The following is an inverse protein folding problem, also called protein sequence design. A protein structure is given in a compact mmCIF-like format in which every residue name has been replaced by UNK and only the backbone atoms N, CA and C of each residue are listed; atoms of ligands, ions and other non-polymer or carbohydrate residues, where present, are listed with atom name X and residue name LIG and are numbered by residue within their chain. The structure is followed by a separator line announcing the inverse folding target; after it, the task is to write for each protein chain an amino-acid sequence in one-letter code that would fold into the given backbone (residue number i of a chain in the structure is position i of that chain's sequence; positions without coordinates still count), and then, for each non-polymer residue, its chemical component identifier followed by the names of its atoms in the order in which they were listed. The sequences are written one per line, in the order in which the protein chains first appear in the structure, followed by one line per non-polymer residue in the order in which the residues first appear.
data_IF_857051173226
#
_entry.id   IF_857051173226
#
_cell.length_a   1.000
_cell.length_b   1.000
_cell.length_c   1.000
_cell.angle_alpha   90.00
_cell.angle_beta   90.00
_cell.angle_gamma   90.00
#
_symmetry.space_group_name_H-M   'P 1'
#
loop_
_entity.id
_entity.type
_entity.pdbx_description
1 polymer ?
#
# COMPACT_ATOMS: atom_id res chain seq x y z
N UNK A 1 -14.26 -18.73 -25.71
CA UNK A 1 -14.59 -19.12 -23.92
C UNK A 1 -14.08 -20.53 -24.08
N UNK A 2 -14.43 -21.56 -24.43
CA UNK A 2 -13.99 -22.53 -24.32
C UNK A 2 -12.48 -22.88 -24.90
N UNK A 3 -12.04 -22.21 -25.68
CA UNK A 3 -10.42 -22.20 -26.07
C UNK A 3 -9.65 -21.41 -25.03
N UNK A 4 -9.96 -20.68 -24.34
CA UNK A 4 -9.28 -19.96 -23.22
C UNK A 4 -9.17 -21.22 -22.02
N UNK A 5 -9.89 -21.65 -22.21
CA UNK A 5 -10.27 -22.59 -21.05
C UNK A 5 -9.08 -23.80 -20.92
N UNK A 6 -9.42 -23.89 -21.98
CA UNK A 6 -8.48 -25.30 -22.50
C UNK A 6 -7.23 -25.16 -22.95
N UNK A 7 -6.18 -23.71 -23.13
CA UNK A 7 -5.54 -22.72 -23.08
C UNK A 7 -4.68 -23.18 -21.31
N UNK A 8 -5.67 -22.45 -20.42
CA UNK A 8 -5.55 -22.15 -19.19
C UNK A 8 -5.30 -23.61 -18.49
N UNK A 9 -5.77 -24.91 -18.53
CA UNK A 9 -5.78 -26.16 -18.25
C UNK A 9 -4.63 -27.00 -18.89
N UNK A 10 -3.74 -26.68 -19.93
CA UNK A 10 -2.76 -27.53 -20.29
C UNK A 10 -1.71 -26.68 -19.75
N UNK A 11 -1.40 -25.63 -18.90
CA UNK A 11 -0.13 -24.71 -18.72
C UNK A 11 -0.18 -25.66 -17.03
N UNK A 12 1.64 -25.82 -17.16
CA UNK A 12 2.10 -26.47 -16.19
C UNK A 12 2.69 -25.28 -14.96
N UNK A 13 2.83 -25.41 -14.09
CA UNK A 13 3.84 -25.13 -13.45
C UNK A 13 4.74 -24.25 -13.40
N UNK A 14 5.90 -24.98 -13.89
CA UNK A 14 7.22 -24.67 -14.41
C UNK A 14 7.01 -24.11 -15.94
N UNK A 15 6.07 -23.93 -16.43
CA UNK A 15 6.00 -22.80 -17.86
C UNK A 15 6.20 -21.57 -17.69
N UNK A 16 6.46 -20.90 -18.63
CA UNK A 16 7.46 -19.27 -18.39
C UNK A 16 6.09 -18.50 -18.66
N UNK A 17 5.79 -18.06 -17.24
CA UNK A 17 4.90 -16.94 -17.06
C UNK A 17 5.42 -15.45 -17.43
N UNK A 18 6.27 -15.55 -17.45
CA UNK A 18 6.88 -13.52 -17.91
C UNK A 18 8.30 -13.48 -17.77
N UNK A 19 8.64 -12.58 -19.03
CA UNK A 19 10.23 -12.70 -18.71
C UNK A 19 10.17 -11.19 -18.54
N UNK A 20 11.09 -10.53 -17.20
CA UNK A 20 11.26 -9.04 -17.14
C UNK A 20 12.47 -8.91 -17.14
N UNK A 21 12.50 -7.89 -18.46
CA UNK A 21 14.06 -7.48 -18.64
C UNK A 21 14.53 -6.64 -17.28
N UNK A 22 15.52 -6.33 -16.82
CA UNK A 22 16.13 -5.27 -15.87
C UNK A 22 17.29 -5.07 -16.51
N UNK A 23 17.84 -3.08 -16.88
CA UNK A 23 18.86 -2.69 -16.64
C UNK A 23 20.01 -3.31 -15.44
N UNK A 24 20.44 -3.84 -16.34
CA UNK A 24 21.66 -4.55 -15.62
C UNK A 24 22.65 -3.42 -15.46
N UNK A 25 23.68 -3.76 -14.39
CA UNK A 25 25.17 -2.86 -14.50
C UNK A 25 26.12 -3.20 -15.48
N UNK A 26 25.67 -4.22 -16.66
CA UNK A 26 26.35 -3.93 -17.83
C UNK A 26 25.54 -3.33 -18.96
N UNK A 27 26.16 -3.24 -20.26
CA UNK A 27 25.48 -2.54 -21.09
C UNK A 27 24.30 -3.26 -21.57
N UNK A 28 24.12 -4.57 -21.37
CA UNK A 28 22.91 -5.42 -22.31
C UNK A 28 22.08 -5.46 -21.28
N UNK A 29 20.68 -5.33 -21.64
CA UNK A 29 19.30 -6.15 -20.39
C UNK A 29 19.25 -7.49 -20.49
N UNK A 30 19.28 -7.44 -18.83
CA UNK A 30 19.10 -9.17 -18.52
C UNK A 30 17.52 -9.75 -18.25
N UNK A 31 17.05 -10.57 -18.85
CA UNK A 31 15.84 -11.10 -18.60
C UNK A 31 15.93 -11.91 -17.79
N UNK A 32 14.89 -11.74 -16.88
CA UNK A 32 14.68 -12.64 -15.67
C UNK A 32 13.54 -13.49 -15.86
N UNK A 33 13.53 -14.80 -15.88
CA UNK A 33 12.68 -15.60 -16.10
C UNK A 33 11.80 -16.28 -14.84
N UNK A 34 10.33 -15.96 -15.05
CA UNK A 34 9.55 -16.41 -14.10
C UNK A 34 7.82 -17.50 -14.50
N UNK A 35 8.43 -18.40 -13.80
CA UNK A 35 7.57 -19.85 -14.21
C UNK A 35 6.27 -19.32 -13.26
N UNK A 36 4.65 -20.12 -13.77
CA UNK A 36 3.83 -20.11 -13.03
C UNK A 36 4.32 -19.84 -11.53
N UNK A 37 4.90 -21.56 -11.29
CA UNK A 37 5.34 -22.05 -10.05
C UNK A 37 6.16 -20.74 -8.88
N UNK A 38 6.99 -19.63 -9.36
CA UNK A 38 7.38 -18.69 -8.59
C UNK A 38 6.26 -17.27 -8.60
N UNK A 39 5.51 -17.67 -9.46
CA UNK A 39 3.92 -16.62 -9.03
C UNK A 39 3.21 -17.05 -7.56
N UNK A 40 2.80 -18.41 -7.90
CA UNK A 40 1.69 -19.33 -7.12
C UNK A 40 2.57 -19.25 -5.45
N UNK A 41 3.59 -20.00 -5.87
CA UNK A 41 4.55 -19.92 -4.35
C UNK A 41 4.61 -18.34 -3.68
N UNK A 42 4.95 -17.60 -4.17
CA UNK A 42 4.97 -16.08 -3.60
C UNK A 42 3.67 -15.55 -3.02
N UNK A 43 2.84 -16.23 -4.02
CA UNK A 43 0.92 -15.20 -3.28
C UNK A 43 0.99 -16.48 -2.42
N UNK A 44 1.46 -17.61 -2.55
CA UNK A 44 1.01 -18.70 -0.88
C UNK A 44 1.94 -17.94 0.63
N UNK A 45 2.97 -17.88 -0.02
CA UNK A 45 4.21 -17.01 1.44
C UNK A 45 3.68 -15.54 1.64
N UNK A 46 3.43 -15.30 0.39
CA UNK A 46 2.99 -13.48 1.08
C UNK A 46 1.50 -13.38 1.89
N UNK A 47 0.47 -14.27 1.47
CA UNK A 47 -0.81 -15.15 2.77
C UNK A 47 -0.45 -15.47 3.78
N UNK A 48 0.47 -16.30 4.13
CA UNK A 48 0.69 -16.29 5.51
C UNK A 48 1.07 -15.15 6.29
N UNK A 49 1.49 -13.80 5.89
CA UNK A 49 2.06 -12.75 6.51
C UNK A 49 0.62 -12.24 6.60
N UNK A 50 -0.19 -11.90 5.72
CA UNK A 50 -1.29 -11.00 6.09
C UNK A 50 -3.05 -11.94 5.74
N UNK A 51 -3.40 -11.75 6.19
CA UNK A 51 -5.11 -12.77 6.34
C UNK A 51 -5.53 -11.37 5.38
N UNK A 52 -5.91 -11.39 3.88
CA UNK A 52 -6.41 -10.89 3.20
C UNK A 52 -8.05 -11.23 2.48
N UNK A 53 -9.09 -10.66 2.23
CA UNK A 53 -10.30 -11.28 2.14
C UNK A 53 -10.70 -10.69 0.86
N UNK A 54 -11.77 -11.03 0.38
CA UNK A 54 -12.90 -10.24 -0.76
C UNK A 54 -13.36 -9.19 -0.46
N UNK A 55 -13.72 -8.80 0.66
CA UNK A 55 -13.99 -6.98 1.11
C UNK A 55 -12.16 -6.56 1.52
N UNK A 56 -11.47 -6.31 1.02
CA UNK A 56 -10.50 -5.86 0.82
C UNK A 56 -10.61 -5.56 -0.53
N UNK A 57 -9.34 -4.19 -0.68
CA UNK A 57 -9.49 -3.10 -2.14
C UNK A 57 -7.94 -2.69 -1.93
N UNK A 58 -7.13 -2.64 -2.97
CA UNK A 58 -5.81 -1.84 -3.34
C UNK A 58 -6.09 -1.17 -4.44
N UNK A 59 -5.35 -0.08 -3.91
CA UNK A 59 -5.09 0.96 -5.52
C UNK A 59 -4.41 1.06 -5.48
N UNK A 60 -3.31 0.19 -7.41
CA UNK A 60 -2.24 0.00 -7.84
C UNK A 60 -1.41 1.28 -8.30
N UNK A 61 -0.29 2.08 -8.31
CA UNK A 61 -0.50 3.39 -8.43
C UNK A 61 1.13 2.65 -8.80
N UNK A 62 1.60 1.73 -8.38
CA UNK A 62 3.22 1.48 -8.88
C UNK A 62 2.96 0.39 -10.56
N UNK A 63 3.80 1.07 -11.15
CA UNK A 63 3.94 -0.07 -12.50
C UNK A 63 3.84 -1.89 -12.28
N UNK A 64 2.70 -1.98 -13.53
CA UNK A 64 2.58 -3.10 -13.11
C UNK A 64 3.87 -4.63 -13.73
N UNK A 65 4.36 -3.66 -14.46
CA UNK A 65 6.09 -4.61 -15.05
C UNK A 65 6.74 -4.75 -14.06
N UNK A 66 6.83 -4.45 -13.05
CA UNK A 66 7.76 -4.36 -11.40
C UNK A 66 6.59 -5.53 -11.10
N UNK A 67 7.68 -6.87 -10.79
CA UNK A 67 7.03 -7.89 -10.08
C UNK A 67 6.55 -7.97 -9.09
N UNK A 68 6.88 -6.84 -8.02
CA UNK A 68 6.52 -6.26 -6.95
C UNK A 68 4.78 -6.29 -6.81
N UNK A 69 4.20 -5.26 -7.53
CA UNK A 69 3.27 -4.53 -7.93
C UNK A 69 2.25 -5.48 -8.74
N UNK A 70 3.06 -6.32 -9.69
CA UNK A 70 2.04 -7.45 -10.32
C UNK A 70 2.05 -8.45 -9.07
N UNK A 71 2.77 -9.04 -8.38
CA UNK A 71 2.15 -10.14 -7.45
C UNK A 71 1.71 -9.62 -6.33
N UNK A 72 1.83 -8.57 -5.02
CA UNK A 72 1.22 -8.26 -4.09
C UNK A 72 0.17 -7.11 -4.20
N UNK A 73 -0.10 -6.15 -5.60
CA UNK A 73 -0.97 -5.52 -6.17
C UNK A 73 -2.11 -5.96 -7.00
N UNK A 74 -1.75 -7.50 -7.46
CA UNK A 74 -2.70 -7.84 -8.66
C UNK A 74 -2.77 -9.45 -8.05
N UNK A 75 -1.80 -10.15 -8.03
CA UNK A 75 -2.21 -11.51 -7.80
C UNK A 75 -2.48 -12.20 -6.69
N UNK A 76 -2.34 -11.59 -5.69
CA UNK A 76 -2.63 -11.40 -4.47
C UNK A 76 -4.16 -11.05 -4.40
N UNK A 77 -4.61 -9.99 -4.43
CA UNK A 77 -6.00 -9.73 -4.40
C UNK A 77 -6.95 -10.20 -5.20
N UNK A 78 -6.08 -11.14 -6.51
CA UNK A 78 -7.34 -12.08 -6.97
C UNK A 78 -7.32 -13.33 -6.94
N UNK A 79 -6.14 -13.97 -6.03
CA UNK A 79 -6.45 -15.00 -5.65
C UNK A 79 -7.25 -15.64 -4.56
N UNK A 80 -7.83 -13.89 -3.85
CA UNK A 80 -8.42 -13.70 -2.33
C UNK A 80 -9.81 -13.21 -2.92
N UNK A 81 -10.29 -12.95 -4.53
CA UNK A 81 -11.58 -12.30 -4.92
C UNK A 81 -11.72 -10.63 -4.20
N UNK A 82 -10.42 -10.38 -4.57
CA UNK A 82 -10.94 -8.80 -3.52
C UNK A 82 -10.54 -8.00 -4.54
N UNK A 83 -10.86 -6.73 -4.12
CA UNK A 83 -10.76 -5.45 -5.49
C UNK A 83 -9.81 -4.89 -5.88
N UNK A 84 -9.20 -5.14 -7.02
CA UNK A 84 -7.93 -4.16 -7.14
C UNK A 84 -8.33 -3.10 -8.36
N UNK A 85 -7.98 -2.17 -8.01
CA UNK A 85 -8.50 -0.14 -8.72
C UNK A 85 -7.02 0.07 -9.10
N UNK A 86 -6.94 0.57 -9.83
CA UNK A 86 -5.54 1.44 -10.90
C UNK A 86 -5.96 2.82 -10.40
N UNK A 87 -4.82 3.85 -10.64
CA UNK A 87 -5.07 4.88 -10.71
C UNK A 87 -5.81 5.43 -12.56
N UNK A 88 -6.68 6.29 -12.09
CA UNK A 88 -6.93 7.09 -13.34
C UNK A 88 -5.78 7.77 -14.03
N UNK A 89 -5.28 7.30 -15.20
CA UNK A 89 -4.42 7.85 -16.11
C UNK A 89 -4.79 9.25 -16.75
N UNK A 90 -4.04 10.03 -16.72
CA UNK A 90 -4.19 11.60 -16.96
C UNK A 90 -2.82 11.67 -18.05
N UNK A 91 -3.75 12.58 -19.43
CA UNK A 91 -2.65 13.07 -20.03
C UNK A 91 -0.99 13.37 -19.86
N UNK A 92 -0.52 13.08 -18.63
CA UNK A 92 0.78 13.71 -18.42
C UNK A 92 1.11 13.04 -17.35
N UNK A 93 2.19 12.30 -17.31
CA UNK A 93 2.73 11.70 -15.83
C UNK A 93 2.03 12.65 -14.46
N UNK A 94 2.50 13.82 -14.65
CA UNK A 94 2.05 14.73 -13.71
C UNK A 94 0.45 14.91 -13.50
N UNK A 95 -0.56 14.99 -14.67
CA UNK A 95 -1.65 14.69 -14.62
C UNK A 95 -2.23 13.30 -13.61
N UNK A 96 -1.50 12.38 -14.01
CA UNK A 96 -1.75 11.29 -13.22
C UNK A 96 -1.44 10.85 -11.40
N UNK A 97 -0.13 11.39 -11.41
CA UNK A 97 0.12 12.00 -10.14
C UNK A 97 -0.94 12.83 -9.27
N UNK A 98 -1.45 13.27 -9.73
CA UNK A 98 -2.24 14.67 -9.33
C UNK A 98 -3.57 14.12 -8.59
N UNK A 99 -4.43 12.75 -9.88
CA UNK A 99 -5.54 12.17 -9.57
C UNK A 99 -5.16 11.28 -7.98
N UNK A 100 -3.41 10.71 -7.82
CA UNK A 100 -3.49 9.67 -6.97
C UNK A 100 -4.56 10.02 -5.37
N UNK A 101 -4.65 11.34 -5.16
CA UNK A 101 -5.20 11.95 -3.96
C UNK A 101 -6.61 11.47 -3.78
N UNK A 102 -7.25 11.96 -5.01
CA UNK A 102 -8.70 11.36 -5.34
C UNK A 102 -9.21 10.32 -5.31
N UNK A 103 -8.66 9.41 -6.21
CA UNK A 103 -8.17 7.79 -6.02
C UNK A 103 -8.59 7.38 -5.40
N UNK A 104 -7.52 7.30 -3.87
CA UNK A 104 -7.44 6.70 -2.60
C UNK A 104 -8.61 7.17 -2.03
N UNK A 105 -9.34 8.33 -2.03
CA UNK A 105 -10.70 8.99 -1.80
C UNK A 105 -12.03 8.16 -1.97
N UNK A 106 -11.69 7.71 -2.81
CA UNK A 106 -12.97 7.38 -3.99
C UNK A 106 -12.69 5.33 -3.93
N UNK A 107 -11.61 5.10 -4.08
CA UNK A 107 -11.38 3.55 -4.07
C UNK A 107 -11.57 3.16 -1.98
N UNK A 108 -10.93 3.86 -1.64
CA UNK A 108 -10.52 3.68 0.40
C UNK A 108 -9.79 2.30 0.22
N UNK A 109 -8.73 1.99 -0.24
CA UNK A 109 -7.79 1.36 0.05
C UNK A 109 -7.59 0.63 1.31
N UNK A 110 -7.80 -0.95 1.30
CA UNK A 110 -7.00 -1.24 3.00
C UNK A 110 -5.80 -1.36 3.01
N UNK A 111 -4.57 -1.64 1.81
CA UNK A 111 -3.36 -1.31 1.58
C UNK A 111 -2.90 -0.74 0.36
N UNK A 112 -1.95 0.18 0.06
CA UNK A 112 -1.01 0.65 -1.09
C UNK A 112 0.31 0.17 -0.92
N UNK A 113 0.39 -0.14 -2.24
CA UNK A 113 2.18 -0.53 -2.65
C UNK A 113 2.75 1.31 -2.88
N UNK A 114 4.12 1.25 -2.09
CA UNK A 114 4.50 2.28 -1.85
C UNK A 114 6.76 2.24 -2.49
N UNK A 115 6.49 3.29 -2.98
CA UNK A 115 8.40 3.18 -3.19
C UNK A 115 8.48 4.45 -1.71
N UNK A 116 9.72 3.99 -1.32
CA UNK A 116 10.21 5.21 -0.34
C UNK A 116 10.07 6.55 -0.83
N UNK A 117 10.08 7.31 -2.09
CA UNK A 117 9.73 8.41 -3.21
C UNK A 117 8.44 8.76 -2.40
N UNK A 118 7.59 7.86 -3.17
CA UNK A 118 5.80 8.06 -2.77
C UNK A 118 5.81 8.47 -1.61
N UNK A 119 6.01 7.61 -0.63
CA UNK A 119 5.80 7.56 0.81
C UNK A 119 6.71 8.98 1.77
N UNK A 120 7.50 9.39 0.84
CA UNK A 120 7.89 10.76 1.26
C UNK A 120 7.28 12.01 0.62
N UNK A 121 6.17 11.67 -0.30
CA UNK A 121 5.38 13.19 -1.00
C UNK A 121 4.63 12.51 -0.16
N UNK A 122 3.60 11.27 0.08
CA UNK A 122 2.66 11.25 0.63
C UNK A 122 2.98 12.23 2.35
N UNK A 123 3.95 11.76 3.35
CA UNK A 123 4.31 12.08 4.22
C UNK A 123 4.28 14.33 3.93
N UNK A 124 5.00 14.88 3.04
CA UNK A 124 5.03 15.75 2.69
C UNK A 124 3.97 16.71 2.27
N UNK A 125 2.94 15.81 1.75
CA UNK A 125 1.82 16.25 1.67
C UNK A 125 0.41 16.41 3.14
N UNK A 126 0.95 15.58 3.91
CA UNK A 126 0.51 15.62 5.07
C UNK A 126 0.56 16.98 5.80
N UNK A 127 2.15 17.08 5.96
CA UNK A 127 2.61 17.98 6.62
C UNK A 127 2.35 19.22 6.25
N UNK A 128 2.23 19.58 5.06
CA UNK A 128 1.86 20.79 4.31
C UNK A 128 0.15 20.99 4.29
N UNK A 129 -0.67 19.85 4.51
CA UNK A 129 -2.12 20.15 5.00
C UNK A 129 -1.96 20.62 6.21
N UNK A 130 -1.43 20.01 7.38
CA UNK A 130 -1.39 20.20 8.64
C UNK A 130 -0.81 21.95 9.09
N UNK A 131 0.35 22.41 8.30
CA UNK A 131 0.71 23.81 8.37
C UNK A 131 0.14 25.09 8.15
N UNK A 132 -0.85 24.23 6.56
CA UNK A 132 -2.13 25.27 6.25
C UNK A 132 -3.22 25.56 7.15
N UNK A 133 -3.33 24.52 8.27
CA UNK A 133 -4.57 24.69 9.07
C UNK A 133 -3.67 26.26 10.21
N UNK A 134 -1.83 26.06 10.23
CA UNK A 134 -2.13 27.54 11.25
C UNK A 134 -0.99 26.99 12.11
N UNK A 135 -0.15 27.83 13.02
CA UNK A 135 0.96 27.00 13.92
C UNK A 135 0.41 26.17 15.22
N UNK A 136 -0.99 26.59 15.55
CA UNK A 136 -1.54 25.93 16.88
C UNK A 136 -1.73 24.48 16.31
N UNK A 137 -2.23 24.56 14.82
CA UNK A 137 -2.78 22.65 14.88
C UNK A 137 -1.14 22.29 14.01
N UNK A 138 -0.36 22.42 13.97
CA UNK A 138 1.05 22.10 13.92
C UNK A 138 2.16 21.43 15.25
N UNK A 139 1.71 22.31 16.34
CA UNK A 139 2.07 22.46 17.62
C UNK A 139 0.84 21.37 17.95
N UNK A 140 0.01 20.92 18.01
CA UNK A 140 -0.81 20.29 19.14
C UNK A 140 -0.85 18.64 17.65
N UNK A 141 -0.83 18.98 16.53
CA UNK A 141 0.12 17.17 15.77
C UNK A 141 1.04 16.66 16.04
N UNK A 142 2.05 17.42 16.66
CA UNK A 142 3.68 16.97 17.49
C UNK A 142 3.41 16.51 18.71
N UNK A 143 2.62 17.41 19.26
CA UNK A 143 2.39 17.07 20.77
C UNK A 143 1.22 16.02 20.66
N UNK A 144 0.25 15.59 20.07
CA UNK A 144 -0.59 14.17 19.79
C UNK A 144 0.69 13.15 18.97
N UNK A 145 1.24 13.26 18.49
CA UNK A 145 2.21 12.27 17.97
C UNK A 145 3.38 11.93 18.86
N UNK A 146 3.76 12.96 19.72
CA UNK A 146 4.72 12.57 21.01
C UNK A 146 3.79 11.66 21.99
N UNK A 147 2.66 12.02 21.87
CA UNK A 147 1.93 10.93 23.06
C UNK A 147 1.37 9.63 22.75
N UNK A 148 1.16 9.52 21.24
CA UNK A 148 0.93 8.30 20.25
C UNK A 148 2.26 7.90 20.77
N UNK A 149 3.80 8.19 20.66
CA UNK A 149 4.42 7.70 20.69
C UNK A 149 5.08 6.76 21.97
N UNK A 150 4.68 7.86 23.02
CA UNK A 150 4.70 7.54 24.42
C UNK A 150 3.98 6.25 24.69
N UNK A 151 2.58 6.45 24.29
CA UNK A 151 1.52 5.27 24.39
C UNK A 151 1.74 3.68 23.87
N UNK A 152 1.98 3.82 22.44
CA UNK A 152 2.39 2.77 22.23
C UNK A 152 3.89 2.34 22.14
N UNK A 153 5.03 2.91 22.35
CA UNK A 153 6.29 2.53 22.96
C UNK A 153 7.20 2.51 21.79
N UNK A 154 8.65 1.61 21.93
CA UNK A 154 9.02 1.54 20.46
C UNK A 154 9.14 0.13 20.10
N UNK A 155 8.09 -0.48 21.07
CA UNK A 155 8.13 -2.26 20.37
C UNK A 155 6.50 -2.78 21.04
N UNK A 156 5.87 -3.88 20.33
CA UNK A 156 4.73 -3.93 20.92
C UNK A 156 4.54 -5.11 21.56
N UNK A 157 5.61 -4.63 22.09
CA UNK A 157 6.17 -6.09 23.42
C UNK A 157 6.19 -5.55 24.61
N UNK A 158 6.13 -4.28 24.48
CA UNK A 158 6.66 -3.13 26.08
C UNK A 158 5.22 -3.30 26.89
N UNK A 159 5.35 -3.73 27.85
CA UNK A 159 4.03 -3.34 29.11
C UNK A 159 3.96 -2.00 29.28
N UNK A 160 2.73 -2.44 29.32
CA UNK A 160 2.12 -0.64 29.10
C UNK A 160 1.89 0.01 30.41
N UNK A 161 1.69 -0.56 31.47
CA UNK A 161 2.14 0.02 32.88
C UNK A 161 1.35 1.31 33.11
N UNK A 162 1.77 2.38 33.61
CA UNK A 162 1.46 3.56 33.52
C UNK A 162 0.71 4.24 32.13
N UNK A 163 1.44 4.21 31.39
CA UNK A 163 1.07 4.45 29.95
C UNK A 163 -0.38 4.45 29.60
N UNK A 164 -1.36 3.60 30.34
CA UNK A 164 -2.62 3.01 29.63
C UNK A 164 -3.07 4.64 30.28
N UNK A 165 -2.33 5.22 31.52
CA UNK A 165 -3.36 6.45 31.74
C UNK A 165 -2.94 7.83 30.92
N UNK A 166 -2.05 7.67 29.59
CA UNK A 166 -2.73 8.21 28.47
C UNK A 166 -3.41 7.80 27.18
N UNK A 167 -4.63 7.02 27.88
CA UNK A 167 -5.03 6.43 26.19
C UNK A 167 -6.42 7.44 26.43
N UNK A 168 -6.81 8.10 27.12
CA UNK A 168 -7.92 9.31 27.09
C UNK A 168 -7.66 10.26 25.65
N UNK A 169 -6.04 10.63 25.75
CA UNK A 169 -5.35 11.49 25.59
C UNK A 169 -5.33 10.96 23.76
N UNK A 170 -4.93 9.96 24.04
CA UNK A 170 -4.47 9.03 22.66
C UNK A 170 -6.02 8.85 21.58
N UNK A 171 -7.15 8.78 21.79
CA UNK A 171 -8.16 8.82 21.62
C UNK A 171 -8.93 10.08 21.22
N UNK A 172 -8.58 11.12 22.29
CA UNK A 172 -8.63 12.39 21.75
C UNK A 172 -8.01 13.06 20.64
N UNK A 173 -6.30 12.39 20.39
CA UNK A 173 -6.19 13.35 19.33
C UNK A 173 -6.40 12.73 17.88
N UNK A 174 -6.45 10.79 18.19
CA UNK A 174 -7.19 10.42 17.15
C UNK A 174 -8.37 10.95 16.52
N UNK A 175 -9.09 11.36 17.47
CA UNK A 175 -10.60 12.08 17.29
C UNK A 175 -10.04 13.43 16.08
N UNK A 176 -9.77 14.15 16.88
CA UNK A 176 -9.63 15.57 16.66
C UNK A 176 -8.52 15.71 15.13
N UNK A 177 -7.49 14.82 15.57
CA UNK A 177 -5.93 14.99 14.44
C UNK A 177 -6.21 14.23 13.01
N UNK A 178 -5.75 12.74 13.50
CA UNK A 178 -5.64 11.73 12.99
C UNK A 178 -6.42 11.19 12.36
N UNK A 179 -7.69 11.10 12.45
CA UNK A 179 -8.85 10.66 11.83
C UNK A 179 -8.64 11.18 10.28
N UNK A 180 -8.69 12.57 10.68
CA UNK A 180 -8.54 13.13 9.48
C UNK A 180 -7.63 13.49 8.65
N UNK A 181 -6.42 12.87 8.81
CA UNK A 181 -5.35 12.38 7.85
C UNK A 181 -5.75 11.03 7.98
N UNK A 182 -6.17 10.08 8.05
CA UNK A 182 -6.61 8.99 7.74
C UNK A 182 -7.74 9.10 6.45
N UNK A 183 -8.52 10.06 7.07
CA UNK A 183 -9.62 10.22 5.74
C UNK A 183 -9.14 10.76 4.40
N UNK A 184 -7.89 11.34 4.44
CA UNK A 184 -6.89 11.52 3.14
C UNK A 184 -6.55 10.62 2.47
N UNK A 185 -6.67 9.69 3.19
CA UNK A 185 -6.41 7.98 2.41
C UNK A 185 -7.75 7.24 2.57
N UNK A 186 -8.72 7.83 2.49
CA UNK A 186 -9.76 6.64 2.47
C UNK A 186 -10.41 6.20 4.03
N UNK A 187 -10.01 6.50 5.12
CA UNK A 187 -10.84 6.33 6.37
C UNK A 187 -10.17 4.50 6.20
N UNK A 188 -9.77 4.16 5.17
CA UNK A 188 -9.77 2.07 5.74
C UNK A 188 -8.47 1.99 5.51
N UNK A 189 -7.35 2.37 5.20
CA UNK A 189 -5.86 2.33 5.06
C UNK A 189 -5.40 1.36 6.34
N UNK A 190 -5.17 0.54 6.30
CA UNK A 190 -4.08 -0.65 7.45
C UNK A 190 -2.87 -0.29 7.44
N UNK A 191 -2.01 -0.23 6.31
CA UNK A 191 -0.76 -0.38 5.69
C UNK A 191 -0.30 0.45 4.26
N UNK A 192 1.16 0.27 4.34
CA UNK A 192 1.91 1.02 3.30
C UNK A 192 2.43 -0.71 3.00
N UNK A 193 2.81 -1.12 1.99
CA UNK A 193 3.92 -2.15 1.79
C UNK A 193 4.98 -2.16 0.80
N UNK A 194 5.92 -1.61 0.96
CA UNK A 194 7.10 -1.37 0.13
C UNK A 194 8.58 -1.51 1.42
#
# INVERSE_FOLDING_TARGET
MEEFLQVGQSLQNDDIATITYTSGTTADPKGVVLTHRNYTSNVEQALTLVDIDQTWRTLIILPLDHCFAHVVGFYIMMSQGATVATVQVGRTPLETLKNIPQNIKEVKPHFILSVPALAKTFKKNVENGIRAKGETTVKLFKFGMKVRQIYYGNSNLDFKGWRYLLKPLVCLFDKIIFSKVRDNFGGELKFFIG
#
